data_IF_137584981338
#
_entry.id   IF_137584981338
#
_cell.length_a   1.000
_cell.length_b   1.000
_cell.length_c   1.000
_cell.angle_alpha   90.00
_cell.angle_beta   90.00
_cell.angle_gamma   90.00
#
_symmetry.space_group_name_H-M   'P 1'
#
loop_
_entity.id
_entity.type
_entity.pdbx_description
1 polymer ?
#
# COMPACT_ATOMS: atom_id res chain seq x y z
N UNK A 1 -5.49 -6.38 -17.71
CA UNK A 1 -5.05 -6.06 -16.69
C UNK A 1 -3.65 -8.14 -17.30
N UNK A 2 -4.47 -9.10 -17.22
CA UNK A 2 -3.99 -10.31 -17.56
C UNK A 2 -2.89 -10.27 -18.56
N UNK A 3 -3.42 -10.08 -19.59
CA UNK A 3 -2.44 -9.81 -20.87
C UNK A 3 -1.23 -8.89 -20.75
N UNK A 4 -1.02 -8.09 -19.98
CA UNK A 4 -0.06 -6.90 -20.09
C UNK A 4 0.97 -8.26 -18.76
N UNK A 5 0.44 -8.83 -17.60
CA UNK A 5 0.97 -9.44 -17.07
C UNK A 5 1.53 -10.65 -17.62
N UNK A 6 1.05 -11.37 -18.35
CA UNK A 6 1.38 -12.89 -19.19
C UNK A 6 3.15 -12.40 -20.46
N UNK A 7 2.59 -10.84 -20.98
CA UNK A 7 3.52 -10.68 -21.73
C UNK A 7 4.69 -10.20 -20.63
N UNK A 8 4.98 -9.27 -19.44
CA UNK A 8 5.94 -9.08 -19.26
C UNK A 8 6.77 -10.20 -18.06
N UNK A 9 5.78 -11.33 -17.80
CA UNK A 9 6.14 -12.73 -16.95
C UNK A 9 7.14 -13.70 -17.88
N UNK A 10 6.52 -14.09 -19.55
CA UNK A 10 7.12 -14.49 -20.10
C UNK A 10 8.58 -13.95 -20.58
N UNK A 11 8.79 -12.58 -20.71
CA UNK A 11 9.50 -11.81 -20.67
C UNK A 11 10.84 -11.58 -19.73
N UNK A 12 10.12 -11.62 -18.28
CA UNK A 12 11.17 -11.71 -16.98
C UNK A 12 11.90 -13.11 -17.06
N UNK A 13 11.32 -14.02 -17.58
CA UNK A 13 11.87 -15.47 -17.34
C UNK A 13 12.75 -15.93 -18.32
N UNK A 14 12.66 -14.61 -19.80
CA UNK A 14 14.15 -14.81 -20.55
C UNK A 14 15.05 -13.91 -20.00
N UNK A 15 14.65 -12.70 -20.16
CA UNK A 15 15.91 -11.82 -19.80
C UNK A 15 16.59 -12.12 -18.47
N UNK A 16 16.08 -12.74 -17.05
CA UNK A 16 16.82 -12.96 -15.88
C UNK A 16 18.28 -13.43 -16.03
N UNK A 17 18.43 -14.08 -17.24
CA UNK A 17 19.96 -14.41 -17.13
C UNK A 17 20.98 -15.05 -16.05
N UNK A 18 20.70 -15.18 -14.56
CA UNK A 18 21.72 -14.67 -13.60
C UNK A 18 21.99 -16.07 -13.39
N UNK A 19 23.46 -16.74 -14.33
CA UNK A 19 24.07 -17.83 -13.20
C UNK A 19 24.27 -16.51 -11.89
N UNK A 20 24.27 -17.48 -10.47
CA UNK A 20 24.42 -17.49 -9.27
C UNK A 20 25.79 -17.85 -8.68
N UNK A 21 27.12 -16.93 -8.29
CA UNK A 21 27.97 -17.77 -8.53
C UNK A 21 27.96 -18.09 -6.99
N UNK A 22 28.62 -19.62 -7.47
CA UNK A 22 29.16 -20.48 -6.01
C UNK A 22 30.34 -20.07 -6.17
N UNK A 23 31.59 -19.64 -7.28
CA UNK A 23 32.86 -19.47 -7.28
C UNK A 23 33.79 -18.36 -6.78
N UNK A 24 32.59 -17.20 -6.71
CA UNK A 24 33.78 -15.91 -6.31
C UNK A 24 33.57 -16.16 -5.00
N UNK A 25 32.33 -16.19 -3.40
CA UNK A 25 32.80 -16.31 -2.70
C UNK A 25 33.78 -16.80 -1.82
N UNK A 26 34.33 -18.31 -2.57
CA UNK A 26 35.30 -19.29 -2.12
C UNK A 26 36.76 -18.36 -2.45
N UNK A 27 37.18 -17.94 -3.45
CA UNK A 27 37.91 -17.01 -3.94
C UNK A 27 38.59 -15.58 -3.10
N UNK A 28 37.21 -15.03 -2.64
CA UNK A 28 37.86 -13.54 -1.82
C UNK A 28 38.19 -14.21 0.03
N UNK A 29 37.48 -15.25 0.22
CA UNK A 29 37.87 -16.00 1.03
C UNK A 29 39.40 -16.21 1.80
N UNK A 30 40.08 -16.70 0.89
CA UNK A 30 41.43 -16.98 0.31
C UNK A 30 42.15 -15.89 0.82
N UNK A 31 41.65 -14.33 0.11
CA UNK A 31 42.79 -13.67 -0.15
C UNK A 31 43.07 -12.42 1.59
N UNK A 32 42.44 -12.98 2.06
CA UNK A 32 42.25 -11.95 3.52
C UNK A 32 43.12 -12.45 4.54
N UNK A 33 43.38 -13.74 4.43
CA UNK A 33 44.45 -14.02 5.45
C UNK A 33 45.97 -13.47 5.50
N UNK A 34 46.39 -12.56 6.82
CA UNK A 34 47.06 -12.37 7.11
C UNK A 34 47.58 -10.64 7.06
N UNK A 35 46.85 -10.10 7.36
CA UNK A 35 47.26 -8.57 7.81
C UNK A 35 45.97 -8.03 8.70
N UNK A 36 46.70 -7.61 9.71
CA UNK A 36 45.62 -7.08 10.90
C UNK A 36 45.45 -5.71 10.32
N UNK A 37 44.23 -5.66 9.62
CA UNK A 37 43.23 -4.65 9.43
C UNK A 37 42.54 -3.93 10.39
N UNK A 38 42.95 -2.29 10.81
CA UNK A 38 42.30 -2.32 12.53
C UNK A 38 41.01 -2.38 12.51
N UNK A 39 39.90 -2.32 13.28
CA UNK A 39 38.60 -2.14 13.13
C UNK A 39 38.00 -1.68 12.62
N UNK A 40 38.19 0.07 12.93
CA UNK A 40 37.78 1.42 12.55
C UNK A 40 38.29 1.35 11.23
N UNK A 41 39.19 0.93 10.47
CA UNK A 41 39.60 0.83 8.94
C UNK A 41 38.42 -0.33 8.24
N UNK A 42 38.74 -1.32 9.00
CA UNK A 42 37.62 -2.34 8.37
C UNK A 42 35.97 -1.90 8.47
N UNK A 43 35.51 -1.45 9.09
CA UNK A 43 34.07 -0.71 9.53
C UNK A 43 34.34 0.50 8.46
N UNK A 44 35.26 1.61 8.23
CA UNK A 44 35.64 2.09 6.89
C UNK A 44 35.22 1.42 5.72
N UNK A 45 35.98 0.70 5.53
CA UNK A 45 36.11 -0.07 4.55
C UNK A 45 34.81 -0.49 3.79
N UNK A 46 33.71 -1.46 4.79
CA UNK A 46 32.51 -1.64 4.87
C UNK A 46 31.88 -1.16 4.31
N UNK A 47 31.61 0.14 5.48
CA UNK A 47 30.81 1.25 4.93
C UNK A 47 30.93 1.99 3.27
N UNK A 48 32.25 2.28 3.09
CA UNK A 48 32.40 2.30 2.00
C UNK A 48 32.15 1.79 0.47
N UNK A 49 32.09 -0.16 0.83
CA UNK A 49 31.87 -0.96 0.18
C UNK A 49 29.75 -0.86 -0.05
N UNK A 50 29.53 -0.65 0.98
CA UNK A 50 27.88 -0.25 0.87
C UNK A 50 27.49 0.96 0.27
N UNK A 51 28.04 1.91 -0.04
CA UNK A 51 27.59 3.04 -0.35
C UNK A 51 27.34 2.92 -1.99
N UNK A 52 26.22 2.78 -2.10
CA UNK A 52 25.45 2.36 -3.63
C UNK A 52 25.01 3.65 -4.26
N UNK A 53 25.75 3.90 -5.14
CA UNK A 53 25.63 4.94 -5.98
C UNK A 53 24.51 5.24 -6.51
N UNK A 54 23.65 6.08 -6.71
CA UNK A 54 22.08 6.39 -7.13
C UNK A 54 22.15 6.10 -9.23
N UNK A 55 23.16 6.25 -9.34
CA UNK A 55 23.69 6.14 -10.50
C UNK A 55 23.66 4.83 -11.73
N UNK A 56 24.02 4.05 -10.59
CA UNK A 56 24.26 2.37 -11.21
C UNK A 56 23.03 2.05 -10.64
N UNK A 57 21.83 2.47 -9.84
CA UNK A 57 20.64 1.93 -10.27
C UNK A 57 19.55 1.95 -11.29
N UNK A 58 20.35 2.92 -12.19
CA UNK A 58 19.29 2.99 -13.64
C UNK A 58 20.38 2.31 -14.56
N UNK A 59 21.34 1.51 -13.53
CA UNK A 59 22.01 0.32 -14.95
C UNK A 59 21.26 -0.96 -14.45
N UNK A 60 20.29 -1.20 -13.78
CA UNK A 60 19.61 -2.07 -13.44
C UNK A 60 18.35 -2.33 -14.53
N UNK A 61 18.83 -4.06 -15.15
CA UNK A 61 17.86 -3.88 -16.22
C UNK A 61 16.48 -3.57 -16.36
N UNK A 62 15.67 -3.60 -17.09
CA UNK A 62 14.36 -3.07 -17.97
C UNK A 62 13.38 -4.02 -16.70
N UNK A 63 13.60 -4.95 -16.27
CA UNK A 63 13.28 -6.05 -15.71
C UNK A 63 12.61 -5.31 -13.90
N UNK A 64 14.05 -4.81 -13.56
CA UNK A 64 13.90 -4.52 -12.62
C UNK A 64 12.85 -3.20 -12.26
N UNK A 65 12.93 -2.26 -13.51
CA UNK A 65 11.90 -1.02 -13.55
C UNK A 65 10.68 -1.30 -14.01
N UNK A 66 10.16 -2.76 -14.93
CA UNK A 66 8.85 -2.76 -14.63
C UNK A 66 8.33 -3.49 -13.46
N UNK A 67 9.66 -4.09 -12.17
CA UNK A 67 8.64 -4.95 -11.66
C UNK A 67 8.69 -3.53 -10.24
N UNK A 68 9.32 -2.73 -10.62
CA UNK A 68 9.26 -1.13 -9.88
C UNK A 68 8.10 0.02 -10.02
N UNK A 69 7.75 -0.26 -11.64
CA UNK A 69 6.29 0.11 -12.12
C UNK A 69 4.96 -0.84 -11.43
N UNK A 70 5.17 -2.17 -10.91
CA UNK A 70 4.20 -2.79 -10.52
C UNK A 70 4.23 -2.41 -9.13
N UNK A 71 5.10 -2.10 -8.36
CA UNK A 71 5.09 -1.62 -7.22
C UNK A 71 3.70 -0.49 -6.95
N UNK A 72 4.31 0.52 -7.52
CA UNK A 72 3.46 1.93 -7.72
C UNK A 72 2.14 1.47 -7.32
N UNK A 73 1.90 0.36 -9.11
CA UNK A 73 0.54 -0.06 -9.07
C UNK A 73 -0.20 -0.82 -8.10
N UNK A 74 0.73 -1.50 -7.43
CA UNK A 74 0.39 -2.37 -6.43
C UNK A 74 0.13 -1.24 -5.32
N UNK A 75 0.83 -1.15 -4.75
CA UNK A 75 0.24 0.63 -3.76
C UNK A 75 -0.93 1.42 -4.18
N UNK A 76 -0.92 2.34 -5.27
CA UNK A 76 -2.32 2.69 -5.55
C UNK A 76 -3.23 2.00 -5.94
N UNK A 77 -3.73 0.65 -6.10
CA UNK A 77 -4.80 0.25 -5.97
C UNK A 77 -4.91 -0.48 -4.74
N UNK A 78 -4.28 -0.73 -4.09
CA UNK A 78 -5.15 -1.85 -2.69
C UNK A 78 -5.14 -0.73 -1.38
N UNK A 79 -3.84 0.14 -1.27
CA UNK A 79 -4.28 1.22 -0.25
C UNK A 79 -6.08 1.96 -0.19
N UNK A 80 -5.90 2.47 -1.00
CA UNK A 80 -7.13 3.23 -1.24
C UNK A 80 -8.66 2.78 -1.17
N UNK A 81 -8.32 1.07 -1.49
CA UNK A 81 -9.11 0.61 -1.41
C UNK A 81 -9.40 0.06 -0.04
N UNK A 82 -8.82 -1.05 0.52
CA UNK A 82 -8.60 -1.20 1.89
C UNK A 82 -8.64 0.29 2.54
N UNK A 83 -8.46 1.72 2.93
CA UNK A 83 -8.94 2.83 3.34
C UNK A 83 -10.20 2.99 3.15
N UNK A 84 -10.78 2.61 2.30
CA UNK A 84 -12.60 3.02 1.63
C UNK A 84 -13.22 1.71 1.70
N UNK A 85 -12.95 0.50 1.93
CA UNK A 85 -14.39 -0.50 2.02
C UNK A 85 -14.96 -0.88 2.96
N UNK A 86 -15.18 -0.14 4.45
CA UNK A 86 -15.86 0.15 5.34
C UNK A 86 -16.97 1.22 4.64
N UNK A 87 -16.74 1.89 4.26
CA UNK A 87 -17.26 3.18 3.45
C UNK A 87 -18.18 2.67 2.49
N UNK A 88 -17.40 1.71 1.58
CA UNK A 88 -17.81 0.98 0.44
C UNK A 88 -19.06 0.06 0.66
N UNK A 89 -18.89 -0.70 1.43
CA UNK A 89 -19.61 -1.69 1.92
C UNK A 89 -21.05 -1.55 2.66
N UNK A 90 -20.79 -0.38 3.93
CA UNK A 90 -21.74 0.81 4.33
C UNK A 90 -22.85 1.02 3.28
N UNK A 91 -22.19 1.67 2.20
CA UNK A 91 -22.87 2.78 1.50
C UNK A 91 -24.13 1.59 0.04
N UNK A 92 -23.13 0.46 0.10
CA UNK A 92 -23.81 -0.40 -1.05
C UNK A 92 -24.39 -1.46 -0.56
N UNK A 93 -24.27 -2.12 0.40
CA UNK A 93 -25.26 -3.01 1.06
C UNK A 93 -25.94 -2.53 2.13
N UNK A 94 -26.14 -1.44 2.17
CA UNK A 94 -26.57 -1.13 3.72
C UNK A 94 -27.03 -1.49 4.80
N UNK A 95 -25.58 -1.60 5.19
CA UNK A 95 -25.22 -2.05 7.00
C UNK A 95 -24.45 -1.20 7.79
N UNK A 96 -24.79 -1.69 8.92
CA UNK A 96 -23.91 -0.63 9.83
C UNK A 96 -22.76 -0.15 9.81
N UNK A 97 -22.59 1.36 10.38
CA UNK A 97 -21.26 1.55 10.10
C UNK A 97 -20.26 1.01 11.18
N UNK A 98 -20.31 -0.06 12.29
CA UNK A 98 -20.09 -1.36 13.32
C UNK A 98 -19.75 -2.72 11.92
N UNK A 99 -20.81 -3.23 11.54
CA UNK A 99 -20.95 -4.61 10.77
C UNK A 99 -20.14 -3.86 9.63
N UNK A 100 -20.23 -3.15 8.70
CA UNK A 100 -18.87 -2.45 7.66
C UNK A 100 -17.38 -2.65 8.10
N UNK A 101 -17.34 -2.00 8.84
CA UNK A 101 -16.31 -2.10 9.49
C UNK A 101 -15.36 -3.13 9.71
N UNK A 102 -16.36 -3.96 10.43
CA UNK A 102 -16.20 -5.43 11.11
C UNK A 102 -15.48 -6.25 9.81
N UNK A 103 -16.54 -6.29 8.60
CA UNK A 103 -16.08 -6.87 7.26
C UNK A 103 -14.97 -6.62 6.66
N UNK A 104 -14.56 -4.89 7.10
CA UNK A 104 -13.29 -4.55 6.25
C UNK A 104 -12.67 -5.09 6.93
N UNK A 105 -12.53 -5.36 8.22
CA UNK A 105 -11.17 -5.47 8.92
C UNK A 105 -10.67 -7.00 8.69
N UNK A 106 -12.04 -7.74 8.35
CA UNK A 106 -11.09 -8.87 7.82
C UNK A 106 -9.83 -9.51 6.16
N UNK A 107 -9.92 -7.89 5.89
CA UNK A 107 -8.98 -7.90 4.34
C UNK A 107 -7.95 -7.91 5.30
N UNK A 108 -7.51 -6.96 6.12
CA UNK A 108 -6.26 -6.72 6.98
C UNK A 108 -5.82 -8.23 7.52
N UNK A 109 -7.10 -8.92 8.06
CA UNK A 109 -6.57 -9.98 9.37
C UNK A 109 -6.60 -11.43 8.49
N UNK A 110 -7.09 -11.47 6.82
CA UNK A 110 -6.31 -12.29 6.10
C UNK A 110 -4.56 -12.06 6.03
N UNK A 111 -4.13 -11.58 5.83
CA UNK A 111 -3.05 -11.16 5.48
C UNK A 111 -2.14 -11.70 6.88
N UNK A 112 -2.37 -11.48 7.97
CA UNK A 112 -1.73 -12.02 9.06
C UNK A 112 -1.72 -13.68 8.94
N UNK A 113 -2.73 -14.44 8.76
CA UNK A 113 -2.79 -16.10 8.45
C UNK A 113 -2.25 -16.29 6.80
N UNK A 114 -1.99 -15.80 5.99
CA UNK A 114 -1.80 -15.62 4.24
C UNK A 114 -0.36 -15.98 4.48
N UNK A 115 0.34 -14.72 5.54
CA UNK A 115 1.89 -14.31 5.18
C UNK A 115 2.60 -15.83 5.63
N UNK A 116 2.54 -16.52 6.79
CA UNK A 116 2.83 -17.85 7.34
C UNK A 116 2.71 -19.48 5.91
N UNK A 117 1.65 -19.31 5.59
CA UNK A 117 1.14 -20.03 4.55
C UNK A 117 1.95 -20.00 3.55
N UNK A 118 1.75 -18.62 2.76
CA UNK A 118 2.53 -18.55 1.53
C UNK A 118 4.25 -18.86 1.53
N UNK A 119 4.48 -18.19 2.94
CA UNK A 119 6.17 -18.34 2.98
C UNK A 119 6.55 -20.04 2.64
N UNK A 120 5.58 -21.09 3.94
CA UNK A 120 5.56 -22.47 3.67
C UNK A 120 5.70 -22.72 2.18
N UNK A 121 4.67 -22.48 1.16
CA UNK A 121 4.77 -22.62 0.26
C UNK A 121 5.72 -22.80 -0.66
N UNK A 122 6.16 -21.50 -0.77
CA UNK A 122 7.38 -20.62 -1.30
C UNK A 122 9.18 -21.60 -1.12
N UNK A 123 8.82 -21.84 0.03
CA UNK A 123 10.29 -22.45 0.84
C UNK A 123 9.97 -24.13 0.47
N UNK A 124 8.72 -24.95 0.60
CA UNK A 124 8.51 -26.23 -0.02
C UNK A 124 8.92 -26.57 -1.66
N UNK A 125 8.03 -25.51 -2.24
CA UNK A 125 7.94 -25.94 -3.76
C UNK A 125 9.18 -25.55 -4.62
N UNK A 126 10.14 -24.83 -3.97
CA UNK A 126 11.93 -24.23 -4.60
C UNK A 126 11.80 -23.85 -6.14
N UNK A 127 10.77 -24.20 -6.72
CA UNK A 127 10.38 -23.64 -8.03
C UNK A 127 10.32 -22.40 -8.53
N UNK A 128 11.24 -21.64 -9.49
CA UNK A 128 10.97 -19.32 -9.60
C UNK A 128 9.58 -19.58 -9.89
N UNK A 129 8.80 -20.95 -10.69
CA UNK A 129 7.67 -20.59 -11.21
C UNK A 129 6.38 -19.98 -10.50
N UNK A 130 6.58 -21.00 -9.47
CA UNK A 130 5.39 -20.70 -7.80
C UNK A 130 5.06 -19.36 -7.63
N UNK A 131 6.55 -18.68 -8.17
CA UNK A 131 6.25 -17.02 -7.62
C UNK A 131 5.27 -15.98 -8.41
N UNK A 132 5.54 -16.30 -9.42
CA UNK A 132 4.52 -15.74 -10.83
C UNK A 132 3.02 -16.66 -10.55
N UNK A 133 2.88 -17.85 -10.43
CA UNK A 133 1.86 -18.58 -10.59
C UNK A 133 0.87 -17.45 -9.64
N UNK A 134 1.39 -17.58 -8.30
CA UNK A 134 0.99 -17.15 -6.95
C UNK A 134 0.40 -15.59 -7.49
N UNK A 135 1.47 -14.51 -7.85
CA UNK A 135 1.34 -13.19 -7.84
C UNK A 135 0.07 -13.45 -9.45
N UNK A 136 -0.03 -14.06 -10.11
CA UNK A 136 -0.82 -13.91 -11.28
C UNK A 136 -2.20 -14.52 -10.24
N UNK A 137 -2.25 -15.80 -9.72
CA UNK A 137 -3.58 -15.88 -8.85
C UNK A 137 -4.11 -14.83 -7.86
N UNK A 138 -3.11 -13.90 -7.26
CA UNK A 138 -3.94 -12.68 -6.47
C UNK A 138 -3.99 -11.51 -7.30
N UNK A 139 -3.68 -11.54 -8.38
CA UNK A 139 -4.13 -10.42 -9.42
C UNK A 139 -5.66 -10.80 -10.03
N UNK A 140 -5.63 -12.26 -10.36
CA UNK A 140 -6.97 -12.28 -10.70
C UNK A 140 -8.43 -12.36 -9.20
N UNK A 141 -8.02 -12.85 -8.06
CA UNK A 141 -9.08 -12.65 -6.98
C UNK A 141 -9.14 -11.44 -6.91
N UNK A 142 -8.48 -10.43 -6.52
CA UNK A 142 -8.74 -9.06 -6.75
C UNK A 142 -9.44 -8.54 -8.12
N UNK A 143 -9.06 -9.16 -8.75
CA UNK A 143 -9.99 -8.81 -10.09
C UNK A 143 -10.88 -9.45 -10.04
N UNK A 144 -11.33 -10.38 -9.51
CA UNK A 144 -12.64 -10.96 -9.07
C UNK A 144 -13.59 -10.17 -8.03
N UNK A 145 -12.81 -9.55 -7.24
CA UNK A 145 -13.08 -8.60 -6.19
C UNK A 145 -14.04 -7.64 -6.65
N UNK A 146 -13.03 -6.94 -7.40
CA UNK A 146 -13.72 -5.91 -8.31
C UNK A 146 -14.89 -5.96 -9.13
N UNK A 147 -14.33 -7.30 -9.43
CA UNK A 147 -15.80 -7.63 -10.39
C UNK A 147 -17.33 -7.91 -9.63
N UNK A 148 -16.85 -8.36 -8.64
CA UNK A 148 -17.84 -8.95 -7.60
C UNK A 148 -18.98 -7.34 -6.95
N UNK A 149 -17.74 -6.45 -6.67
CA UNK A 149 -18.03 -5.25 -6.03
C UNK A 149 -18.30 -4.18 -7.92
N UNK A 150 -18.74 -4.83 -9.02
CA UNK A 150 -19.25 -3.81 -10.09
C UNK A 150 -20.45 -4.36 -9.97
N UNK A 151 -20.85 -5.79 -9.86
CA UNK A 151 -22.53 -5.96 -9.47
C UNK A 151 -23.45 -5.54 -8.85
N UNK A 152 -24.83 -5.28 -9.62
CA UNK A 152 -25.65 -4.85 -9.12
C UNK A 152 -25.78 -5.46 -7.08
N UNK A 153 -25.92 -4.46 -6.19
CA UNK A 153 -25.79 -5.07 -4.95
C UNK A 153 -27.31 -6.53 -4.66
N UNK A 154 -28.16 -6.06 -5.61
CA UNK A 154 -29.37 -6.93 -5.35
C UNK A 154 -29.25 -7.66 -6.20
N UNK A 155 -27.89 -8.40 -6.89
CA UNK A 155 -27.29 -9.70 -7.10
C UNK A 155 -26.34 -10.08 -6.15
N UNK A 156 -25.92 -9.68 -5.21
CA UNK A 156 -24.54 -10.03 -4.26
C UNK A 156 -24.63 -9.94 -3.28
N UNK A 157 -25.84 -9.53 -2.54
CA UNK A 157 -26.43 -9.19 -1.74
C UNK A 157 -25.58 -9.34 -0.38
N UNK A 158 -24.09 -9.13 -0.46
CA UNK A 158 -23.39 -9.29 0.84
C UNK A 158 -22.14 -9.32 -0.03
N UNK A 159 -20.93 -8.38 1.09
CA UNK A 159 -19.70 -8.23 0.82
C UNK A 159 -18.52 -9.44 1.29
N UNK A 160 -19.04 -10.13 1.69
CA UNK A 160 -18.31 -11.78 2.21
C UNK A 160 -17.54 -11.94 0.96
N UNK A 161 -18.13 -12.25 0.00
CA UNK A 161 -17.38 -12.92 -1.22
C UNK A 161 -15.81 -11.76 -1.66
N UNK A 162 -16.82 -10.61 -1.71
CA UNK A 162 -15.40 -9.23 -2.61
C UNK A 162 -14.33 -9.42 -1.35
N UNK A 163 -14.77 -9.31 0.01
CA UNK A 163 -13.74 -9.60 1.06
C UNK A 163 -12.94 -10.87 1.34
N UNK A 164 -13.79 -12.26 1.19
CA UNK A 164 -12.38 -12.90 1.09
C UNK A 164 -11.49 -12.93 -0.11
N UNK A 165 -11.87 -12.50 -1.20
CA UNK A 165 -11.45 -12.54 -2.92
C UNK A 165 -10.20 -11.67 -2.96
N UNK A 166 -10.38 -10.38 -1.88
CA UNK A 166 -9.80 -9.21 -1.87
C UNK A 166 -8.60 -9.69 -0.96
N UNK A 167 -9.00 -10.01 0.80
CA UNK A 167 -8.37 -10.66 1.82
C UNK A 167 -7.15 -11.63 1.08
N UNK A 168 -7.82 -12.46 0.67
CA UNK A 168 -6.93 -13.73 -0.22
C UNK A 168 -5.81 -12.99 -1.74
N UNK A 169 -6.24 -12.12 -2.47
CA UNK A 169 -5.38 -11.95 -3.45
C UNK A 169 -4.40 -10.93 -2.63
N UNK A 170 -4.67 -9.56 -1.67
CA UNK A 170 -3.65 -8.78 -1.27
C UNK A 170 -2.87 -9.53 0.17
N UNK A 171 -3.57 -10.54 0.42
CA UNK A 171 -2.30 -11.58 1.61
C UNK A 171 -1.72 -11.91 1.28
N UNK A 172 -1.29 -11.80 0.28
CA UNK A 172 0.01 -12.43 -0.34
C UNK A 172 1.21 -12.18 -1.00
N UNK A 173 0.16 -11.26 -1.97
CA UNK A 173 1.05 -10.15 -3.01
C UNK A 173 2.46 -9.34 -2.66
N UNK A 174 2.00 -8.99 -1.24
CA UNK A 174 3.41 -8.25 -0.76
C UNK A 174 4.20 -8.97 -0.30
N UNK A 175 3.96 -10.10 -0.05
CA UNK A 175 5.23 -10.95 0.17
C UNK A 175 5.87 -11.78 -1.10
N UNK A 176 4.78 -11.85 -1.85
CA UNK A 176 5.39 -12.52 -3.02
C UNK A 176 6.26 -11.44 -3.99
N UNK A 177 6.19 -10.01 -3.67
CA UNK A 177 6.63 -8.93 -4.13
C UNK A 177 7.92 -8.74 -3.35
N UNK A 178 8.11 -9.26 -2.30
CA UNK A 178 9.44 -8.87 -1.82
C UNK A 178 10.64 -10.36 -2.03
N UNK A 179 10.05 -11.03 -2.08
CA UNK A 179 10.97 -12.46 -2.12
C UNK A 179 11.26 -12.56 -3.49
N UNK A 180 10.28 -11.63 -4.56
CA UNK A 180 11.09 -11.25 -6.18
C UNK A 180 12.47 -11.20 -6.03
N UNK A 181 12.75 -9.89 -5.14
CA UNK A 181 13.82 -8.92 -5.43
C UNK A 181 14.74 -9.87 -5.60
N UNK A 182 15.04 -10.73 -4.16
CA UNK A 182 16.42 -11.57 -4.30
C UNK A 182 16.95 -12.07 -5.87
N UNK A 183 16.23 -12.30 -6.42
CA UNK A 183 16.23 -13.02 -7.50
C UNK A 183 15.92 -12.04 -8.82
N UNK A 184 16.06 -10.97 -9.14
CA UNK A 184 15.88 -10.12 -10.08
C UNK A 184 17.12 -9.01 -9.87
N UNK A 185 17.88 -8.98 -8.40
CA UNK A 185 18.96 -8.54 -8.39
C UNK A 185 20.17 -8.42 -8.21
N UNK A 186 21.30 -8.51 -8.19
CA UNK A 186 22.61 -8.81 -7.61
C UNK A 186 22.71 -8.71 -6.15
N UNK A 187 22.82 -9.46 -5.15
CA UNK A 187 22.98 -9.58 -3.52
C UNK A 187 23.68 -8.17 -3.30
N UNK A 188 24.66 -7.29 -3.76
CA UNK A 188 24.50 -5.90 -3.25
C UNK A 188 23.58 -5.52 -3.81
N UNK A 189 22.98 -4.84 -4.44
CA UNK A 189 21.66 -4.08 -4.80
C UNK A 189 20.41 -4.79 -4.02
N UNK A 190 20.55 -5.79 -3.01
CA UNK A 190 18.83 -6.27 -2.66
C UNK A 190 18.75 -5.06 -1.54
N UNK A 191 19.35 -4.26 -0.79
CA UNK A 191 18.79 -3.45 0.19
C UNK A 191 18.26 -2.36 -0.21
N UNK A 192 18.88 -1.96 -1.31
CA UNK A 192 18.87 -0.30 -2.24
C UNK A 192 17.46 -0.90 -2.55
N UNK A 193 16.80 -2.19 -3.46
CA UNK A 193 15.97 -2.43 -4.01
C UNK A 193 14.67 -2.55 -2.95
N UNK A 194 14.84 -3.09 -2.20
CA UNK A 194 13.88 -3.36 -0.71
C UNK A 194 13.34 -1.93 -0.53
N UNK A 195 14.42 -0.71 0.00
CA UNK A 195 14.14 0.36 0.16
C UNK A 195 13.58 1.25 -1.00
N UNK A 196 13.53 1.26 -2.18
CA UNK A 196 13.37 1.53 -3.25
C UNK A 196 11.38 0.84 -3.71
N UNK A 197 11.20 -0.69 -3.37
CA UNK A 197 10.00 -1.11 -3.56
C UNK A 197 9.29 -0.45 -2.46
N UNK A 198 9.39 -0.14 -0.89
CA UNK A 198 9.14 0.51 0.26
C UNK A 198 8.40 1.74 -0.39
N UNK A 199 9.46 2.52 -0.98
CA UNK A 199 8.95 4.07 -0.99
C UNK A 199 8.52 4.09 -1.77
N UNK A 200 8.15 3.48 -3.00
CA UNK A 200 8.05 3.98 -4.58
C UNK A 200 6.17 2.80 -4.12
N UNK A 201 5.90 2.28 -3.57
CA UNK A 201 4.96 1.42 -3.22
C UNK A 201 4.04 2.42 -2.53
N UNK A 202 4.45 3.20 -0.94
CA UNK A 202 3.99 4.41 -0.85
C UNK A 202 4.22 5.60 -1.34
N UNK A 203 4.35 5.59 -2.19
CA UNK A 203 4.47 6.72 -2.81
C UNK A 203 3.08 6.49 -3.77
N UNK A 204 2.97 5.10 -4.75
CA UNK A 204 1.73 5.60 -5.41
C UNK A 204 0.61 4.80 -4.60
N UNK A 205 0.65 4.64 -3.21
CA UNK A 205 -0.54 5.00 -2.29
C UNK A 205 -1.25 6.32 -1.84
N UNK A 206 0.20 6.93 -1.36
CA UNK A 206 -0.33 8.47 -1.36
C UNK A 206 -0.86 9.11 -2.45
N UNK A 207 -0.45 8.78 -3.45
CA UNK A 207 -0.88 9.32 -4.96
C UNK A 207 -1.97 9.33 -5.40
N UNK A 208 -2.70 7.76 -5.19
CA UNK A 208 -3.84 7.53 -5.15
C UNK A 208 -5.13 7.32 -4.27
N UNK A 209 -4.39 7.38 -3.00
CA UNK A 209 -5.54 8.48 -1.86
C UNK A 209 -5.87 9.40 -2.37
N UNK A 210 -5.45 10.17 -2.53
CA UNK A 210 -5.41 11.78 -2.88
C UNK A 210 -6.63 11.87 -4.24
N UNK A 211 -6.22 10.96 -5.42
CA UNK A 211 -7.22 11.05 -6.64
C UNK A 211 -8.65 10.73 -5.64
N UNK A 212 -8.36 9.36 -4.94
CA UNK A 212 -9.87 8.94 -4.77
C UNK A 212 -10.98 10.18 -3.69
N UNK A 213 -10.15 10.98 -2.81
CA UNK A 213 -10.71 12.18 -2.23
C UNK A 213 -10.74 12.78 -2.68
N UNK A 214 -9.98 13.33 -3.96
CA UNK A 214 -10.74 14.52 -5.13
C UNK A 214 -12.07 13.94 -5.69
N UNK A 215 -12.16 12.71 -6.07
CA UNK A 215 -12.80 12.17 -6.93
C UNK A 215 -14.55 12.15 -5.64
N UNK A 216 -14.07 11.71 -4.67
CA UNK A 216 -15.45 11.57 -3.99
C UNK A 216 -15.48 13.30 -3.33
N UNK A 217 -14.98 14.03 -3.16
CA UNK A 217 -15.42 15.79 -3.03
C UNK A 217 -16.37 16.06 -4.28
N UNK A 218 -15.90 15.66 -5.72
CA UNK A 218 -16.59 15.99 -6.78
C UNK A 218 -18.02 15.42 -6.62
N UNK A 219 -18.20 14.16 -6.34
CA UNK A 219 -19.65 13.50 -6.62
C UNK A 219 -20.05 14.11 -5.32
N UNK A 220 -19.62 14.14 -4.06
CA UNK A 220 -20.52 15.12 -3.21
C UNK A 220 -21.35 16.52 -3.35
N UNK A 221 -20.25 17.03 -3.99
CA UNK A 221 -20.47 18.56 -4.73
C UNK A 221 -21.45 18.30 -5.46
N UNK A 222 -21.73 17.71 -6.66
CA UNK A 222 -22.98 17.57 -7.50
C UNK A 222 -24.03 16.85 -6.92
N UNK A 223 -24.07 15.82 -5.91
CA UNK A 223 -25.53 15.64 -5.05
C UNK A 223 -25.78 16.88 -4.40
N UNK A 224 -24.94 17.77 -3.70
CA UNK A 224 -25.50 18.62 -2.76
C UNK A 224 -26.13 19.99 -3.47
N UNK A 225 -25.42 20.08 -5.00
CA UNK A 225 -26.01 20.96 -5.90
C UNK A 225 -27.27 20.66 -7.11
N UNK A 226 -27.33 19.69 -6.58
CA UNK A 226 -28.72 18.83 -7.10
C UNK A 226 -30.04 18.88 -5.81
N UNK A 227 -29.73 18.92 -4.71
CA UNK A 227 -30.78 18.80 -4.03
C UNK A 227 -31.27 19.95 -3.18
N UNK A 228 -30.17 21.41 -3.51
CA UNK A 228 -30.33 22.74 -3.09
C UNK A 228 -31.62 23.33 -3.78
N UNK A 229 -31.54 22.99 -5.55
CA UNK A 229 -32.67 24.08 -5.93
C UNK A 229 -34.67 23.68 -5.46
N UNK A 230 -34.52 21.95 -5.35
CA UNK A 230 -35.64 21.61 -5.10
C UNK A 230 -35.96 22.04 -3.13
N UNK A 231 -35.33 21.48 -2.54
CA UNK A 231 -35.37 22.66 -1.36
C UNK A 231 -35.38 23.53 -0.98
N UNK A 232 -35.02 24.71 -1.77
CA UNK A 232 -35.23 26.21 -1.91
C UNK A 232 -36.32 26.83 -2.47
N UNK A 233 -36.95 26.15 -3.47
CA UNK A 233 -38.15 25.86 -4.14
C UNK A 233 -39.39 25.51 -3.23
N UNK A 234 -39.25 24.23 -2.30
CA UNK A 234 -40.07 24.10 -1.27
C UNK A 234 -39.74 24.69 0.25
N UNK A 235 -38.92 25.68 0.03
CA UNK A 235 -38.73 26.12 1.29
C UNK A 235 -39.57 27.93 1.09
N UNK A 236 -39.34 28.17 -0.47
CA UNK A 236 -40.01 29.50 -0.79
C UNK A 236 -41.76 29.26 -0.96
N UNK A 237 -41.99 27.99 -1.05
CA UNK A 237 -43.76 27.58 -1.46
C UNK A 237 -44.36 27.55 0.00
N UNK A 238 -43.20 26.84 1.24
CA UNK A 238 -43.56 27.13 2.83
C UNK A 238 -44.02 28.54 3.03
N UNK A 239 -42.38 29.08 2.70
CA UNK A 239 -43.06 30.63 2.95
C UNK A 239 -44.01 31.46 2.77
N UNK A 240 -44.28 31.19 1.13
CA UNK A 240 -45.54 31.99 0.36
C UNK A 240 -47.27 31.49 0.93
N UNK A 241 -47.12 30.05 1.35
CA UNK A 241 -48.32 29.67 2.22
C UNK A 241 -48.45 30.15 3.30
N UNK A 242 -47.39 30.20 4.65
CA UNK A 242 -47.37 30.59 5.55
C UNK A 242 -48.00 32.23 5.92
N UNK A 243 -47.46 33.41 4.87
CA UNK A 243 -48.11 34.41 4.71
C UNK A 243 -49.18 34.55 4.66
N UNK A 244 -50.27 33.93 4.29
CA UNK A 244 -51.52 33.41 3.59
C UNK A 244 -52.25 33.53 5.18
N UNK A 245 -51.49 32.83 6.03
CA UNK A 245 -52.33 32.39 7.02
C UNK A 245 -52.20 33.02 8.28
N UNK A 246 -52.06 34.59 8.28
CA UNK A 246 -51.98 35.46 9.52
C UNK A 246 -53.04 36.88 9.21
N UNK A 247 -54.23 36.52 8.85
CA UNK A 247 -55.22 37.48 9.12
C UNK A 247 -55.70 37.79 10.68
N UNK A 248 -55.12 38.47 11.41
CA UNK A 248 -56.03 38.36 12.54
C UNK A 248 -57.77 38.56 12.82
N UNK A 249 -57.93 37.85 13.33
CA UNK A 249 -59.37 37.78 13.42
C UNK A 249 -59.79 38.52 14.94
N UNK A 250 -60.15 39.34 14.52
CA UNK A 250 -60.33 40.89 15.96
C UNK A 250 -61.92 39.84 16.44
N UNK A 251 -61.66 39.16 17.77
CA UNK A 251 -62.92 38.74 18.21
C UNK A 251 -62.66 39.21 19.53
N UNK A 252 -63.04 40.11 20.12
CA UNK A 252 -63.38 40.96 21.69
C UNK A 252 -64.50 39.83 21.64
N UNK A 253 -64.02 38.94 23.38
CA UNK A 253 -65.31 39.01 23.96
C UNK A 253 -64.37 39.03 25.97
N UNK A 254 -65.09 39.79 26.27
CA UNK A 254 -64.57 39.52 28.17
C UNK A 254 -65.31 39.06 28.34
N UNK A 255 -64.03 38.12 29.23
CA UNK A 255 -64.97 37.72 30.53
C UNK A 255 -63.95 37.25 31.73
N UNK A 256 -64.14 37.86 33.00
CA UNK A 256 -63.01 37.50 34.10
C UNK A 256 -63.46 35.81 34.47
N UNK A 257 -62.35 35.21 35.23
CA UNK A 257 -62.51 35.33 36.65
C UNK A 257 -61.06 34.99 36.93
N UNK A 258 -60.93 34.77 38.44
CA UNK A 258 -60.05 34.11 39.36
C UNK A 258 -60.22 32.88 39.40
N UNK A 259 -59.36 32.08 40.01
CA UNK A 259 -58.11 32.37 41.22
C UNK A 259 -56.47 31.06 40.67
N UNK A 260 -55.52 31.22 41.17
CA UNK A 260 -54.97 31.44 42.69
C UNK A 260 -53.38 30.93 42.16
N UNK A 261 -52.73 31.39 43.43
CA UNK A 261 -51.70 30.71 43.06
C UNK A 261 -51.03 29.68 44.06
N UNK A 262 -49.70 29.45 43.75
CA UNK A 262 -48.26 29.69 44.36
C UNK A 262 -47.18 29.21 44.29
N UNK A 263 -45.53 29.48 44.45
CA UNK A 263 -44.84 29.25 43.26
C UNK A 263 -43.46 28.54 44.24
N UNK A 264 -42.71 28.55 42.72
CA UNK A 264 -40.79 28.48 42.99
C UNK A 264 -40.38 27.73 41.97
N UNK A 265 -39.94 28.68 40.64
CA UNK A 265 -38.81 29.30 40.80
C UNK A 265 -37.66 28.51 41.11
N UNK A 266 -36.90 27.85 39.98
CA UNK A 266 -35.22 28.15 39.72
C UNK A 266 -35.17 28.48 38.28
N UNK A 267 -34.76 29.74 37.76
CA UNK A 267 -34.70 29.66 36.65
C UNK A 267 -33.21 29.30 36.51
N UNK A 268 -32.47 28.55 34.91
CA UNK A 268 -31.53 28.70 34.20
C UNK A 268 -31.42 28.74 33.28
N UNK A 269 -31.75 30.20 32.20
CA UNK A 269 -31.81 30.13 31.00
C UNK A 269 -29.99 30.06 30.78
N UNK A 270 -29.75 28.91 29.67
CA UNK A 270 -28.38 29.10 29.14
C UNK A 270 -28.01 28.28 27.84
N UNK A 271 -28.05 29.62 26.63
CA UNK A 271 -27.31 28.74 24.89
C UNK A 271 -27.25 27.10 24.43
N UNK A 272 -27.72 27.07 23.58
CA UNK A 272 -26.89 26.63 22.37
C UNK A 272 -25.96 25.46 22.78
N UNK A 273 -25.85 23.95 22.78
CA UNK A 273 -25.24 23.41 22.26
C UNK A 273 -25.54 22.82 21.29
N UNK A 274 -25.65 22.88 19.78
CA UNK A 274 -25.85 21.58 18.58
C UNK A 274 -24.42 20.82 18.50
N UNK A 275 -24.44 20.31 19.37
CA UNK A 275 -23.11 19.38 19.14
C UNK A 275 -23.09 18.23 18.25
N UNK A 276 -22.68 18.55 16.60
CA UNK A 276 -22.24 17.59 15.40
C UNK A 276 -21.81 16.59 16.63
N UNK A 277 -21.65 14.96 15.80
CA UNK A 277 -20.79 14.11 15.77
C UNK A 277 -20.02 14.36 14.72
N UNK A 278 -18.79 15.29 14.95
CA UNK A 278 -18.03 15.89 14.19
C UNK A 278 -16.82 15.21 14.36
N UNK A 279 -16.82 13.71 14.12
CA UNK A 279 -15.76 12.81 15.08
C UNK A 279 -15.42 11.38 14.30
N UNK A 280 -15.32 11.80 13.29
CA UNK A 280 -15.06 10.62 12.03
C UNK A 280 -13.77 10.62 11.10
N UNK A 281 -13.06 11.96 11.34
CA UNK A 281 -12.38 12.31 10.76
C UNK A 281 -10.45 11.98 11.45
N UNK A 282 -10.62 12.44 12.87
CA UNK A 282 -9.15 12.32 13.50
C UNK A 282 -8.49 10.81 13.62
N UNK A 283 -9.49 10.06 13.36
CA UNK A 283 -9.30 7.95 14.15
C UNK A 283 -8.10 7.90 12.64
N UNK A 284 -8.45 8.34 11.34
CA UNK A 284 -7.84 7.59 10.10
C UNK A 284 -6.48 8.05 9.71
N UNK A 285 -5.99 9.00 11.07
CA UNK A 285 -4.79 9.54 11.06
C UNK A 285 -3.78 8.65 11.94
N UNK A 286 -4.60 7.76 13.00
CA UNK A 286 -4.03 6.85 14.03
C UNK A 286 -3.78 5.57 13.28
N UNK A 287 -4.66 5.19 12.54
CA UNK A 287 -4.29 3.91 12.31
C UNK A 287 -2.87 3.64 10.83
N UNK A 288 -2.41 5.04 10.75
CA UNK A 288 -1.48 5.06 9.07
C UNK A 288 -0.17 5.13 10.17
N UNK A 289 -0.28 5.76 11.68
CA UNK A 289 0.82 5.62 12.52
C UNK A 289 1.30 4.35 12.64
N UNK A 290 0.44 3.66 13.14
CA UNK A 290 0.32 2.47 13.82
C UNK A 290 1.21 1.32 13.01
N UNK A 291 1.40 1.12 11.64
CA UNK A 291 1.95 0.18 10.41
C UNK A 291 3.07 0.64 10.47
N UNK A 292 3.61 2.37 10.35
CA UNK A 292 4.81 3.21 10.70
C UNK A 292 5.88 2.66 11.88
N UNK A 293 4.81 2.72 13.17
CA UNK A 293 5.71 2.11 14.15
C UNK A 293 5.87 0.57 14.33
N UNK A 294 5.53 -0.11 13.55
CA UNK A 294 6.34 -1.58 13.69
C UNK A 294 7.61 -1.52 12.88
N UNK A 295 8.13 -0.70 11.90
CA UNK A 295 9.12 -0.49 11.07
C UNK A 295 10.48 0.51 12.39
N UNK A 296 10.07 0.90 13.26
CA UNK A 296 11.27 1.77 13.86
C UNK A 296 11.03 1.35 15.50
N UNK A 297 12.50 0.86 15.98
CA UNK A 297 12.54 1.26 17.46
C UNK A 297 11.98 -0.02 18.19
N UNK A 298 12.67 -1.38 18.18
CA UNK A 298 12.84 -2.18 19.45
C UNK A 298 13.56 -2.01 20.50
N UNK A 299 13.90 -1.86 21.19
CA UNK A 299 14.92 -1.48 22.24
C UNK A 299 16.15 -2.44 22.34
N UNK A 300 17.36 -2.01 22.03
CA UNK A 300 18.36 -3.22 22.27
C UNK A 300 18.42 -3.58 24.12
N UNK A 301 17.83 -4.85 23.71
CA UNK A 301 17.77 -5.63 24.93
C UNK A 301 18.82 -6.93 24.75
N UNK A 302 19.79 -6.76 25.58
CA UNK A 302 20.99 -8.04 25.97
C UNK A 302 20.13 -8.95 25.52
N UNK A 303 21.18 -10.21 24.82
CA UNK A 303 20.32 -11.17 24.32
C UNK A 303 21.18 -12.23 25.47
N UNK A 304 20.69 -12.71 26.65
CA UNK A 304 21.43 -13.54 27.35
C UNK A 304 21.60 -15.12 26.43
N UNK A 305 22.42 -16.25 26.86
CA UNK A 305 22.41 -17.55 26.32
C UNK A 305 20.81 -18.63 26.87
N UNK A 306 20.61 -18.86 25.85
CA UNK A 306 19.99 -20.31 26.30
C UNK A 306 19.56 -20.72 24.93
N UNK A 307 19.99 -21.51 23.90
CA UNK A 307 19.85 -23.01 23.14
C UNK A 307 20.56 -23.69 22.59
N UNK A 308 20.80 -24.39 23.41
CA UNK A 308 21.81 -25.88 22.86
C UNK A 308 20.97 -26.81 21.56
N UNK A 309 21.66 -26.18 20.81
CA UNK A 309 21.49 -27.43 19.63
C UNK A 309 22.83 -27.96 19.41
N UNK A 310 22.16 -29.65 19.48
CA UNK A 310 23.19 -30.27 19.33
C UNK A 310 24.06 -30.55 17.87
N UNK A 311 25.25 -30.24 17.69
CA UNK A 311 25.68 -30.94 16.47
C UNK A 311 26.18 -31.76 16.68
N UNK A 312 26.12 -33.02 15.74
CA UNK A 312 26.74 -34.26 15.48
C UNK A 312 28.18 -34.04 15.41
N UNK A 313 28.75 -35.03 15.85
CA UNK A 313 30.20 -35.29 15.86
C UNK A 313 30.48 -36.08 14.12
N UNK A 314 31.22 -34.84 13.40
CA UNK A 314 31.37 -35.65 12.24
C UNK A 314 33.13 -35.56 11.88
N UNK A 315 33.31 -36.77 12.47
CA UNK A 315 35.39 -37.33 12.16
C UNK A 315 35.72 -36.21 11.59
N UNK A 316 37.28 -36.23 11.16
CA UNK A 316 38.17 -35.93 10.66
C UNK A 316 38.26 -36.66 9.53
N UNK A 317 38.68 -36.47 8.05
CA UNK A 317 39.75 -36.85 7.40
C UNK A 317 41.08 -36.06 7.31
N UNK A 318 41.74 -37.11 7.90
CA UNK A 318 43.95 -36.30 7.98
C UNK A 318 44.32 -35.72 6.21
N UNK A 319 45.32 -35.23 6.11
CA UNK A 319 45.75 -34.59 5.06
C UNK A 319 46.03 -35.99 3.65
N UNK A 320 45.23 -35.62 3.21
CA UNK A 320 46.27 -36.31 1.50
C UNK A 320 47.13 -35.07 0.17
N UNK A 321 48.11 -35.38 0.67
CA UNK A 321 48.68 -34.24 -0.12
C UNK A 321 48.65 -34.53 -1.64
N UNK A 322 47.78 -34.91 -2.34
CA UNK A 322 47.71 -35.14 -3.67
C UNK A 322 48.05 -33.97 -5.04
N UNK A 323 49.33 -34.13 -5.44
CA UNK A 323 49.91 -32.80 -6.04
C UNK A 323 49.30 -32.47 -7.52
N UNK A 324 47.99 -31.41 -7.31
CA UNK A 324 46.81 -31.10 -8.09
C UNK A 324 47.43 -30.80 -9.06
N UNK A 325 46.81 -32.01 -10.37
CA UNK A 325 46.93 -31.59 -11.64
C UNK A 325 46.28 -30.48 -12.29
N UNK A 326 46.58 -29.27 -12.76
CA UNK A 326 46.56 -28.41 -13.37
C UNK A 326 45.81 -28.40 -14.43
N UNK A 327 44.93 -29.05 -14.20
CA UNK A 327 43.65 -28.94 -15.68
C UNK A 327 43.31 -27.54 -16.30
N UNK A 328 44.00 -27.06 -17.51
CA UNK A 328 43.35 -25.88 -18.25
C UNK A 328 42.00 -25.81 -18.03
N UNK A 329 41.37 -24.93 -16.82
CA UNK A 329 40.10 -24.43 -16.97
C UNK A 329 40.11 -23.74 -18.62
N UNK A 330 39.29 -24.26 -19.59
CA UNK A 330 38.74 -23.69 -20.38
C UNK A 330 38.07 -22.52 -20.18
N UNK A 331 38.52 -21.68 -20.59
CA UNK A 331 38.17 -20.09 -20.16
C UNK A 331 36.61 -20.38 -20.91
N UNK A 332 35.78 -20.63 -20.71
CA UNK A 332 34.32 -20.09 -20.54
C UNK A 332 33.61 -18.56 -20.76
N UNK A 333 33.85 -18.39 -22.51
CA UNK A 333 33.43 -17.29 -22.92
C UNK A 333 32.48 -16.80 -22.28
N UNK A 334 32.60 -15.63 -21.49
CA UNK A 334 31.78 -14.94 -20.64
C UNK A 334 30.32 -14.26 -21.54
N UNK A 335 29.61 -15.37 -21.83
CA UNK A 335 28.26 -15.35 -22.52
C UNK A 335 27.46 -14.52 -21.55
N UNK A 336 27.61 -12.92 -21.00
CA UNK A 336 27.39 -12.20 -20.20
C UNK A 336 27.00 -11.00 -20.64
N UNK A 337 28.01 -10.48 -21.48
CA UNK A 337 28.39 -9.20 -21.95
C UNK A 337 27.58 -8.73 -23.21
N UNK A 338 26.47 -9.64 -23.28
CA UNK A 338 25.49 -9.43 -24.58
C UNK A 338 24.30 -8.77 -24.40
N UNK A 339 23.98 -8.12 -22.98
CA UNK A 339 22.58 -7.36 -22.72
C UNK A 339 22.64 -6.22 -24.17
N UNK A 340 21.65 -6.60 -24.99
CA UNK A 340 21.68 -5.88 -25.72
C UNK A 340 21.15 -4.54 -25.97
N UNK A 341 21.53 -3.92 -26.67
CA UNK A 341 21.49 -2.32 -26.75
C UNK A 341 20.33 -1.77 -27.29
N UNK A 342 19.34 -2.50 -27.30
CA UNK A 342 17.83 -2.58 -27.22
C UNK A 342 16.97 -2.74 -25.68
N UNK A 343 17.43 -3.57 -25.02
CA UNK A 343 17.16 -3.50 -23.52
C UNK A 343 17.77 -2.40 -22.91
N UNK A 344 19.37 -2.07 -22.90
CA UNK A 344 19.34 -1.01 -21.87
C UNK A 344 18.27 0.79 -22.75
N UNK A 345 18.13 0.38 -23.79
CA UNK A 345 17.18 1.29 -24.62
C UNK A 345 15.76 1.56 -23.98
N UNK A 346 14.93 0.51 -23.69
CA UNK A 346 13.90 0.33 -22.99
C UNK A 346 13.54 0.47 -21.31
N UNK A 347 14.88 -0.24 -20.87
CA UNK A 347 15.05 0.27 -19.68
C UNK A 347 15.29 1.65 -19.30
N UNK A 348 15.68 2.61 -20.04
CA UNK A 348 16.06 3.97 -20.21
C UNK A 348 14.22 4.71 -20.63
N UNK A 349 13.67 4.25 -21.13
CA UNK A 349 11.65 4.15 -21.58
C UNK A 349 10.97 4.05 -20.28
N UNK A 350 11.21 3.12 -19.78
CA UNK A 350 10.39 2.43 -18.70
C UNK A 350 11.19 3.34 -17.42
N UNK A 351 12.23 3.56 -17.23
CA UNK A 351 12.38 4.67 -16.11
C UNK A 351 12.34 6.19 -16.23
N UNK A 352 12.42 6.69 -17.51
CA UNK A 352 11.88 7.84 -18.03
C UNK A 352 10.12 7.95 -17.29
N UNK A 353 9.38 7.06 -18.32
CA UNK A 353 7.95 6.49 -17.51
C UNK A 353 7.73 6.76 -16.13
N UNK A 354 8.69 5.90 -15.52
CA UNK A 354 8.15 5.88 -13.93
C UNK A 354 8.56 7.09 -13.49
N UNK A 355 10.21 7.89 -13.97
CA UNK A 355 9.88 9.53 -13.30
C UNK A 355 8.91 10.61 -13.76
N UNK A 356 8.44 10.14 -15.01
CA UNK A 356 6.83 10.69 -15.64
C UNK A 356 5.69 10.78 -14.74
N UNK A 357 5.41 9.02 -14.11
CA UNK A 357 4.46 8.94 -13.35
C UNK A 357 4.33 9.63 -12.11
N UNK A 358 5.51 9.99 -11.60
CA UNK A 358 6.34 10.60 -10.47
C UNK A 358 5.99 12.30 -10.33
N UNK A 359 6.53 12.35 -11.10
CA UNK A 359 6.43 13.38 -11.26
C UNK A 359 5.30 14.50 -11.78
N UNK A 360 4.67 13.63 -12.65
CA UNK A 360 2.75 13.83 -13.12
C UNK A 360 2.18 14.13 -12.05
N UNK A 361 2.34 13.14 -10.66
CA UNK A 361 1.54 12.82 -9.78
C UNK A 361 2.26 13.85 -8.66
N UNK A 362 3.46 14.26 -8.69
CA UNK A 362 3.44 15.29 -7.53
C UNK A 362 2.92 16.81 -7.72
N UNK A 363 2.78 17.02 -9.41
CA UNK A 363 1.86 18.14 -10.08
C UNK A 363 0.32 17.87 -9.91
N UNK A 364 -0.33 16.39 -9.52
CA UNK A 364 -1.47 16.48 -9.52
C UNK A 364 -1.67 16.69 -8.30
N UNK A 365 -0.93 15.84 -7.20
CA UNK A 365 -0.91 16.50 -5.57
C UNK A 365 -0.73 17.81 -5.39
N UNK A 366 0.12 18.37 -6.07
CA UNK A 366 0.18 20.33 -5.45
C UNK A 366 -0.50 20.31 -6.29
N UNK A 367 -1.51 20.30 -7.40
CA UNK A 367 -2.88 21.28 -8.17
C UNK A 367 -4.20 20.51 -6.88
N UNK A 368 -4.28 19.62 -6.80
CA UNK A 368 -5.34 19.26 -5.79
C UNK A 368 -5.26 20.01 -4.62
N UNK A 369 -4.23 19.97 -3.72
CA UNK A 369 -4.05 21.05 -2.33
C UNK A 369 -3.98 22.43 -3.07
N UNK A 370 -3.92 22.95 -3.87
CA UNK A 370 -4.10 23.98 -4.50
C UNK A 370 -5.65 24.60 -4.39
N UNK A 371 -6.07 23.66 -5.35
CA UNK A 371 -7.71 23.91 -5.47
C UNK A 371 -8.48 23.41 -3.70
N UNK A 372 -8.07 22.37 -3.40
CA UNK A 372 -8.48 22.57 -1.65
C UNK A 372 -8.89 23.88 -0.98
N UNK A 373 -7.22 24.44 -1.20
CA UNK A 373 -7.01 25.93 -0.33
C UNK A 373 -7.66 26.93 -0.79
N UNK A 374 -7.77 26.79 -2.64
CA UNK A 374 -8.92 28.01 -3.27
C UNK A 374 -10.13 27.90 -2.86
N UNK A 375 -10.63 26.90 -2.73
CA UNK A 375 -12.46 26.11 -2.27
C UNK A 375 -12.32 27.10 -1.21
N UNK A 376 -11.67 26.51 -0.02
CA UNK A 376 -11.61 27.58 1.45
C UNK A 376 -11.37 28.84 1.59
N UNK A 377 -10.81 28.96 0.59
CA UNK A 377 -10.92 31.04 0.54
C UNK A 377 -11.99 31.90 0.21
N UNK A 378 -12.78 30.83 -0.53
CA UNK A 378 -13.98 31.37 -1.57
C UNK A 378 -14.97 31.15 -0.34
N UNK A 379 -15.22 30.53 0.36
CA UNK A 379 -16.19 30.27 1.60
C UNK A 379 -15.89 30.93 2.72
N UNK A 380 -15.50 32.02 2.97
CA UNK A 380 -15.26 33.18 4.13
C UNK A 380 -15.41 34.03 3.88
N UNK A 381 -16.39 34.60 3.95
CA UNK A 381 -16.86 35.91 3.64
C UNK A 381 -16.45 37.46 3.99
#
# INVERSE_FOLDING_TARGET
MNLVYLSVSKWLVRSSGTELEASEMHREARHVGIESVTETQALKQVAEKRLVRIKDATKLGDVFWAYIGINILCGAIWSPFTHLAANIFEKRYDLSEHDAASDASFLLAASVFLYPICGYLIDRMKHRSILHQLFLLSSTLTAFCYFWLLLPANITKTPVPAVALFGLGQGFAPLVLVIIVPTLVSSRYIPTTLGAHKSLEQTGSTIFQTFAGLFLDKVKTKIQAESSPSELNLKRKRQAAGAVQCRPLETNDDTENEFEANPLVMSRTHRRSSSRPELCAAEVHSLQRRENLSSIGSPVVPFEDESTILYEEEEEPLLNDEPLVRHPQAEGLAIGEAQTKIEHMRGKIFAVLSICLIAFTWVFFIATVYLRLRAKKDREP
#
